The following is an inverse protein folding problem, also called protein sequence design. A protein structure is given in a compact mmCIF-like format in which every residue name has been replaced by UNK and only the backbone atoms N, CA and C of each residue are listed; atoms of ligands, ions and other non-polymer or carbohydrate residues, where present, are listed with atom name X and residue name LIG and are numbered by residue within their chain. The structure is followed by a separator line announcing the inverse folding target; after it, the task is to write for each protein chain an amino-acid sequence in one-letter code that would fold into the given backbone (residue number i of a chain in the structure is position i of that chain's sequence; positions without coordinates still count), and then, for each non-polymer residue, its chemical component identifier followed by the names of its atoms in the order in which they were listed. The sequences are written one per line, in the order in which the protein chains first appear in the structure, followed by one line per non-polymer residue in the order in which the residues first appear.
data_IF_074047498023
#
_entry.id   IF_074047498023
#
_cell.length_a   1.000
_cell.length_b   1.000
_cell.length_c   1.000
_cell.angle_alpha   90.00
_cell.angle_beta   90.00
_cell.angle_gamma   90.00
#
_symmetry.space_group_name_H-M   'P 1'
#
loop_
_entity.id
_entity.type
_entity.pdbx_description
1 polymer ?
#
# COMPACT_ATOMS: atom_id res chain seq x y z
N UNK A 1 9.35 -13.78 -6.49
CA UNK A 1 9.30 -12.31 -6.77
C UNK A 1 7.37 -12.57 -7.10
N UNK A 2 6.85 -11.33 -6.04
CA UNK A 2 5.09 -11.57 -6.74
C UNK A 2 4.94 -10.16 -7.26
N UNK A 3 4.10 -10.25 -8.28
CA UNK A 3 3.69 -8.97 -9.19
C UNK A 3 2.41 -9.13 -9.10
N UNK A 4 1.95 -7.80 -9.49
CA UNK A 4 0.53 -7.35 -9.03
C UNK A 4 -0.20 -8.14 -10.53
N UNK A 5 -1.44 -8.03 -10.65
CA UNK A 5 -2.56 -8.13 -11.78
C UNK A 5 -2.14 -7.24 -12.54
N UNK A 6 -2.92 -7.20 -13.69
CA UNK A 6 -2.62 -6.04 -14.89
C UNK A 6 -3.59 -4.97 -14.57
N UNK A 7 -3.89 -3.88 -14.36
CA UNK A 7 -4.23 -2.48 -13.79
C UNK A 7 -5.59 -2.96 -14.84
N UNK A 8 -6.77 -2.41 -14.54
CA UNK A 8 -7.15 -2.04 -13.22
C UNK A 8 -7.74 -3.70 -12.28
N UNK A 9 -7.66 -4.62 -12.55
CA UNK A 9 -8.15 -6.11 -12.29
C UNK A 9 -7.81 -6.03 -10.80
N UNK A 10 -7.87 -5.33 -9.65
CA UNK A 10 -7.34 -5.76 -8.47
C UNK A 10 -8.00 -6.91 -7.99
N UNK A 11 -8.66 -7.81 -8.19
CA UNK A 11 -9.74 -8.99 -7.62
C UNK A 11 -8.70 -10.14 -8.41
N UNK A 12 -8.18 -10.07 -9.15
CA UNK A 12 -7.17 -11.43 -10.05
C UNK A 12 -5.74 -11.39 -8.94
N UNK A 13 -5.58 -12.88 -9.44
CA UNK A 13 -4.62 -13.35 -8.19
C UNK A 13 -3.13 -12.90 -8.79
N UNK A 14 -2.29 -12.30 -7.90
CA UNK A 14 -0.97 -12.40 -8.12
C UNK A 14 0.03 -12.92 -8.76
N UNK A 15 0.74 -12.67 -9.44
CA UNK A 15 1.81 -13.10 -10.69
C UNK A 15 2.60 -13.44 -9.85
N UNK A 16 3.71 -14.11 -10.07
CA UNK A 16 4.45 -15.09 -9.39
C UNK A 16 5.71 -15.72 -10.74
N UNK A 17 7.28 -14.95 -10.29
CA UNK A 17 8.32 -15.43 -10.67
C UNK A 17 9.70 -15.82 -10.07
N UNK A 18 10.02 -17.01 -10.30
CA UNK A 18 11.28 -17.10 -9.37
C UNK A 18 12.32 -16.08 -9.76
N UNK A 19 13.21 -15.69 -8.86
CA UNK A 19 14.63 -14.60 -9.49
C UNK A 19 15.91 -15.22 -9.29
N UNK A 20 15.69 -16.13 -7.90
CA UNK A 20 17.06 -17.02 -7.91
C UNK A 20 16.50 -18.95 -7.31
N UNK A 21 17.53 -19.76 -7.04
CA UNK A 21 17.52 -20.96 -6.58
C UNK A 21 18.71 -21.23 -5.83
N UNK A 22 18.35 -22.00 -4.65
CA UNK A 22 19.62 -22.68 -4.04
C UNK A 22 19.59 -23.80 -3.91
N UNK A 23 19.96 -24.39 -4.63
CA UNK A 23 19.92 -26.16 -4.93
C UNK A 23 21.07 -26.83 -4.46
N UNK A 24 20.73 -28.14 -3.51
CA UNK A 24 21.67 -28.95 -2.82
C UNK A 24 21.83 -30.03 -3.06
N UNK A 25 23.07 -30.55 -3.80
CA UNK A 25 23.40 -31.59 -4.39
C UNK A 25 24.75 -32.30 -3.78
N UNK A 26 24.20 -33.87 -4.14
CA UNK A 26 24.85 -34.98 -3.37
C UNK A 26 26.64 -34.29 -3.03
N UNK A 27 27.17 -34.41 -2.18
CA UNK A 27 28.50 -34.11 -2.11
C UNK A 27 28.94 -32.65 -2.47
N UNK A 28 28.23 -31.95 -2.79
CA UNK A 28 28.25 -30.65 -3.32
C UNK A 28 28.46 -29.68 -2.25
N UNK A 29 28.63 -27.80 -2.40
CA UNK A 29 28.20 -27.18 -1.59
C UNK A 29 26.70 -26.64 -1.96
N UNK A 30 26.16 -26.17 -1.46
CA UNK A 30 24.67 -25.49 -2.62
C UNK A 30 24.80 -24.33 -3.38
N UNK A 31 24.49 -24.77 -4.37
CA UNK A 31 24.96 -23.34 -5.35
C UNK A 31 23.79 -22.59 -5.88
N UNK A 32 24.15 -21.44 -6.17
CA UNK A 32 23.13 -20.15 -6.53
C UNK A 32 23.27 -19.89 -7.87
N UNK A 33 21.88 -20.27 -8.28
CA UNK A 33 21.51 -19.88 -9.54
C UNK A 33 20.43 -18.72 -9.63
N UNK A 34 21.18 -17.40 -10.48
CA UNK A 34 19.95 -16.52 -10.79
C UNK A 34 18.83 -17.35 -12.48
N UNK A 35 17.72 -16.42 -11.54
CA UNK A 35 16.49 -16.98 -12.90
C UNK A 35 15.83 -16.43 -13.25
N UNK A 36 16.49 -14.96 -13.58
CA UNK A 36 16.00 -13.91 -14.75
C UNK A 36 16.25 -14.17 -15.28
N UNK A 37 15.44 -13.54 -16.87
CA UNK A 37 14.98 -13.78 -17.90
C UNK A 37 14.84 -14.89 -18.95
N UNK A 38 15.12 -15.14 -20.03
CA UNK A 38 14.47 -16.16 -21.16
C UNK A 38 15.47 -17.21 -21.34
N UNK A 39 16.32 -17.09 -20.99
CA UNK A 39 17.28 -17.72 -21.50
C UNK A 39 17.93 -19.14 -20.34
N UNK A 40 17.45 -19.58 -19.77
CA UNK A 40 17.00 -20.78 -18.49
C UNK A 40 18.20 -19.81 -17.42
N UNK A 41 18.50 -21.11 -16.64
CA UNK A 41 19.13 -20.52 -14.85
C UNK A 41 20.17 -20.23 -15.38
N UNK A 42 21.43 -19.69 -14.61
CA UNK A 42 22.77 -19.41 -15.20
C UNK A 42 23.15 -19.36 -13.47
N UNK A 43 24.86 -19.06 -13.27
CA UNK A 43 25.24 -19.00 -12.05
C UNK A 43 25.33 -17.58 -11.07
N UNK A 44 24.52 -17.53 -10.39
CA UNK A 44 24.35 -16.24 -9.38
C UNK A 44 24.73 -16.25 -8.14
N UNK A 45 25.30 -14.89 -7.60
CA UNK A 45 25.98 -15.33 -5.86
C UNK A 45 24.60 -14.60 -5.21
N UNK A 46 25.00 -15.15 -3.66
CA UNK A 46 23.88 -14.26 -2.68
C UNK A 46 24.72 -13.80 -1.47
N UNK A 47 24.94 -12.29 -1.09
CA UNK A 47 25.91 -11.70 -0.72
C UNK A 47 24.69 -11.10 0.79
N UNK A 48 25.07 -11.99 1.79
CA UNK A 48 24.15 -11.27 3.13
C UNK A 48 25.00 -10.12 4.36
N UNK A 49 24.55 -9.09 3.61
CA UNK A 49 25.06 -7.78 4.73
C UNK A 49 24.92 -7.92 6.19
N UNK A 50 23.63 -8.42 6.49
CA UNK A 50 23.17 -8.29 7.88
C UNK A 50 21.95 -9.59 8.33
N UNK A 51 21.34 -9.37 9.27
CA UNK A 51 20.38 -10.59 9.29
C UNK A 51 19.22 -9.68 8.56
N UNK A 52 18.95 -8.99 8.35
CA UNK A 52 17.65 -7.88 7.45
C UNK A 52 18.15 -7.10 5.97
N UNK A 53 19.38 -8.54 5.64
CA UNK A 53 19.72 -7.50 4.84
C UNK A 53 20.53 -8.42 3.71
N UNK A 54 20.25 -8.76 2.60
CA UNK A 54 21.15 -9.70 1.51
C UNK A 54 21.07 -8.86 0.02
N UNK A 55 21.85 -9.15 -0.83
CA UNK A 55 22.08 -8.88 -2.26
C UNK A 55 22.06 -10.24 -3.22
N UNK A 56 21.85 -10.12 -4.41
CA UNK A 56 21.76 -10.91 -5.57
C UNK A 56 22.66 -10.57 -6.70
N UNK A 57 23.96 -10.89 -6.68
CA UNK A 57 24.92 -10.22 -7.95
C UNK A 57 25.14 -11.72 -8.35
N UNK A 58 25.17 -11.38 -9.95
CA UNK A 58 25.70 -12.49 -10.56
C UNK A 58 26.90 -11.27 -11.37
N UNK A 59 28.29 -11.77 -11.95
CA UNK A 59 28.80 -11.45 -12.86
C UNK A 59 28.36 -10.98 -14.40
N UNK A 60 28.64 -10.19 -15.27
CA UNK A 60 28.14 -9.16 -16.22
C UNK A 60 27.42 -10.50 -17.03
N UNK A 61 26.05 -10.35 -17.01
CA UNK A 61 24.91 -11.32 -17.86
C UNK A 61 24.36 -10.86 -19.17
N UNK A 62 24.97 -11.46 -20.24
CA UNK A 62 24.41 -11.35 -21.67
C UNK A 62 23.51 -12.18 -21.78
N UNK A 63 23.61 -13.06 -20.99
CA UNK A 63 21.83 -14.24 -21.09
C UNK A 63 20.80 -12.84 -20.16
N UNK A 64 20.97 -12.01 -19.41
CA UNK A 64 20.02 -11.18 -18.51
C UNK A 64 19.57 -10.49 -19.43
N UNK A 65 20.85 -9.54 -20.17
CA UNK A 65 20.47 -8.40 -20.93
C UNK A 65 20.10 -8.72 -22.94
N UNK A 66 18.40 -9.02 -22.78
CA UNK A 66 18.08 -8.09 -23.51
C UNK A 66 16.72 -8.08 -23.37
N UNK A 67 16.03 -7.06 -22.35
CA UNK A 67 14.48 -7.12 -21.90
C UNK A 67 13.92 -6.87 -23.23
N UNK A 68 13.16 -7.37 -24.52
CA UNK A 68 12.23 -6.49 -24.95
C UNK A 68 11.60 -5.73 -24.32
N UNK A 69 11.31 -4.32 -24.40
CA UNK A 69 10.68 -3.49 -23.64
C UNK A 69 9.14 -4.55 -24.34
N UNK A 70 8.79 -4.94 -24.50
CA UNK A 70 7.62 -5.42 -25.54
C UNK A 70 7.13 -6.99 -24.87
N UNK A 71 7.96 -7.63 -24.50
CA UNK A 71 7.60 -8.80 -23.73
C UNK A 71 7.48 -8.25 -22.30
N UNK A 72 8.59 -6.98 -21.62
CA UNK A 72 8.28 -6.78 -20.12
C UNK A 72 6.60 -6.19 -20.30
N UNK A 73 6.08 -5.12 -21.49
CA UNK A 73 5.17 -4.73 -21.38
C UNK A 73 3.99 -5.58 -21.47
N UNK A 74 4.12 -6.79 -22.18
CA UNK A 74 3.22 -7.97 -22.24
C UNK A 74 2.91 -8.44 -20.88
N UNK A 75 3.94 -8.55 -19.96
CA UNK A 75 4.37 -9.26 -18.53
C UNK A 75 3.28 -8.32 -17.97
N UNK A 76 3.81 -7.07 -17.58
CA UNK A 76 3.42 -6.32 -16.57
C UNK A 76 2.08 -5.73 -16.92
N UNK A 77 1.38 -5.46 -18.02
CA UNK A 77 0.59 -4.56 -18.66
C UNK A 77 -0.93 -5.52 -18.65
N UNK A 78 -0.56 -6.64 -19.72
CA UNK A 78 -1.22 -7.42 -20.81
C UNK A 78 -1.88 -6.24 -22.15
N UNK A 79 -1.16 -5.13 -22.25
CA UNK A 79 -1.56 -4.76 -23.01
C UNK A 79 -0.32 -3.96 -24.38
N UNK A 80 -0.25 -3.57 -25.40
CA UNK A 80 0.01 -2.93 -26.54
C UNK A 80 0.42 -1.66 -26.06
N UNK A 81 1.38 -0.59 -26.34
CA UNK A 81 1.65 1.07 -25.98
C UNK A 81 0.11 1.66 -26.91
N UNK A 82 -0.41 1.08 -27.83
CA UNK A 82 -1.27 1.39 -28.89
C UNK A 82 -2.69 1.46 -27.88
N UNK A 83 -3.08 0.69 -27.29
CA UNK A 83 -3.85 0.46 -26.42
C UNK A 83 -3.75 1.16 -24.92
N UNK A 84 -2.95 1.68 -24.94
CA UNK A 84 -2.67 2.81 -23.67
C UNK A 84 -3.28 4.13 -24.61
N UNK A 85 -4.30 4.74 -23.80
CA UNK A 85 -4.65 5.36 -24.63
C UNK A 85 -4.06 7.26 -23.85
N UNK A 86 -3.43 7.01 -22.88
CA UNK A 86 -3.12 8.48 -22.16
C UNK A 86 -1.49 8.21 -22.14
N UNK A 87 -1.02 9.32 -22.98
CA UNK A 87 0.54 9.79 -22.85
C UNK A 87 1.33 9.73 -21.79
N UNK A 88 0.94 10.16 -20.99
CA UNK A 88 1.76 10.19 -19.55
C UNK A 88 1.76 9.11 -18.93
N UNK A 89 0.82 8.45 -18.66
CA UNK A 89 1.03 6.70 -18.07
C UNK A 89 1.87 5.90 -19.31
N UNK A 90 1.84 6.30 -20.70
CA UNK A 90 3.33 5.38 -21.30
C UNK A 90 4.58 5.95 -21.12
N UNK A 91 4.33 7.43 -20.97
CA UNK A 91 5.61 7.97 -20.32
C UNK A 91 6.04 7.27 -18.97
N UNK A 92 5.68 6.97 -17.86
CA UNK A 92 5.83 6.53 -17.03
C UNK A 92 5.97 5.48 -16.78
N UNK A 93 5.33 4.21 -17.50
CA UNK A 93 5.56 2.81 -18.04
C UNK A 93 7.08 2.62 -18.70
N UNK A 94 7.19 3.75 -19.64
CA UNK A 94 8.70 3.64 -20.09
C UNK A 94 9.75 3.94 -19.21
N UNK A 95 9.54 4.80 -18.31
CA UNK A 95 10.58 5.26 -17.09
C UNK A 95 10.83 4.48 -16.35
N UNK A 96 9.54 3.11 -15.94
CA UNK A 96 9.77 2.32 -14.62
C UNK A 96 10.66 1.49 -15.87
N UNK A 97 10.46 0.87 -16.97
CA UNK A 97 11.45 0.35 -17.56
C UNK A 97 12.25 0.31 -17.44
N UNK A 98 12.97 1.31 -17.91
CA UNK A 98 14.56 2.06 -17.80
C UNK A 98 14.86 2.14 -16.78
N UNK A 99 14.61 2.51 -15.68
CA UNK A 99 14.93 2.47 -14.15
C UNK A 99 15.03 1.00 -13.95
N UNK A 100 14.12 -0.13 -13.97
CA UNK A 100 13.86 -1.22 -13.22
C UNK A 100 15.07 -2.41 -13.97
N UNK A 101 15.08 -1.89 -15.28
CA UNK A 101 16.32 -2.30 -16.18
C UNK A 101 17.80 -2.53 -16.07
N UNK A 102 17.45 -1.37 -15.35
CA UNK A 102 19.08 -0.77 -15.33
C UNK A 102 19.72 -1.88 -14.01
N UNK A 103 19.06 -2.45 -13.56
CA UNK A 103 19.56 -3.41 -12.03
C UNK A 103 20.06 -4.74 -12.77
N UNK A 104 19.33 -5.03 -14.10
CA UNK A 104 19.48 -6.47 -14.09
C UNK A 104 19.57 -7.44 -13.04
N UNK A 105 18.35 -7.40 -12.27
CA UNK A 105 18.51 -8.55 -11.14
C UNK A 105 19.93 -8.40 -10.35
N UNK A 106 20.42 -7.44 -10.90
CA UNK A 106 21.50 -7.25 -8.93
C UNK A 106 20.98 -6.32 -8.14
N UNK A 107 19.98 -6.83 -7.46
CA UNK A 107 19.15 -6.42 -6.52
C UNK A 107 19.91 -6.33 -5.16
N UNK A 108 19.61 -5.65 -4.11
CA UNK A 108 19.57 -5.63 -2.91
C UNK A 108 18.15 -5.60 -2.11
N UNK A 109 18.17 -6.62 -1.29
CA UNK A 109 16.70 -6.79 -0.36
C UNK A 109 17.12 -6.52 1.00
N UNK A 110 15.80 -5.88 1.35
CA UNK A 110 15.72 -5.25 2.90
C UNK A 110 13.91 -6.37 3.08
N UNK A 111 14.50 -6.60 4.79
CA UNK A 111 13.26 -7.49 5.32
C UNK A 111 11.99 -6.75 5.64
N UNK A 112 11.15 -7.13 5.47
CA UNK A 112 9.96 -6.44 5.65
C UNK A 112 9.03 -7.52 6.59
N UNK A 113 7.48 -7.35 6.90
CA UNK A 113 7.40 -8.47 7.88
C UNK A 113 5.86 -7.96 7.46
N UNK A 114 4.93 -8.94 7.63
CA UNK A 114 3.16 -8.89 8.00
C UNK A 114 2.97 -8.22 9.00
N UNK A 115 2.07 -7.64 8.85
CA UNK A 115 1.33 -6.77 10.52
C UNK A 115 0.73 -7.41 11.00
N UNK A 116 1.07 -7.33 12.58
CA UNK A 116 0.14 -8.47 13.46
C UNK A 116 -0.91 -8.35 13.45
N UNK A 117 -1.88 -9.02 13.60
CA UNK A 117 -3.27 -8.89 13.85
C UNK A 117 -3.72 -8.99 14.99
N UNK A 118 -5.20 -8.66 15.44
CA UNK A 118 -5.98 -8.39 16.85
C UNK A 118 -7.26 -8.82 16.31
N UNK A 119 -7.87 -9.35 17.08
CA UNK A 119 -9.41 -9.79 17.21
C UNK A 119 -10.58 -8.41 17.02
N UNK A 120 -10.01 -7.33 17.11
CA UNK A 120 -10.79 -6.37 17.43
C UNK A 120 -10.20 -5.06 15.63
N UNK A 121 -9.85 -5.97 15.41
CA UNK A 121 -9.29 -5.12 14.32
C UNK A 121 -10.83 -5.51 13.01
N UNK A 122 -11.45 -4.33 12.48
CA UNK A 122 -12.56 -4.44 11.70
C UNK A 122 -12.33 -4.91 10.35
N UNK A 123 -11.37 -5.40 10.03
CA UNK A 123 -10.41 -5.59 8.36
C UNK A 123 -9.20 -6.21 9.16
N UNK A 124 -8.69 -7.44 8.61
CA UNK A 124 -7.58 -8.08 8.47
C UNK A 124 -6.62 -7.07 8.32
N UNK A 125 -5.33 -6.70 9.09
CA UNK A 125 -4.59 -6.13 8.30
C UNK A 125 -3.44 -7.10 7.51
N UNK A 126 -2.87 -6.50 6.47
CA UNK A 126 -1.98 -7.32 5.55
C UNK A 126 -1.53 -6.84 4.40
N UNK A 127 -1.24 -7.18 3.23
CA UNK A 127 -0.89 -6.67 2.50
C UNK A 127 -2.32 -6.42 0.82
N UNK A 128 -2.50 -5.72 0.07
CA UNK A 128 -3.37 -5.50 -0.23
C UNK A 128 -2.52 -4.41 -1.96
N UNK A 129 -3.86 -4.68 -3.19
CA UNK A 129 -3.48 -4.55 -4.23
C UNK A 129 -4.44 -3.75 -4.60
N UNK A 130 -3.85 -2.19 -4.93
CA UNK A 130 -4.78 -1.01 -4.77
C UNK A 130 -4.47 -0.03 -6.36
N UNK A 131 -5.13 0.79 -6.85
CA UNK A 131 -5.27 1.36 -7.77
C UNK A 131 -4.86 2.95 -7.50
N UNK A 132 -3.54 3.33 -8.22
CA UNK A 132 -3.14 4.59 -8.54
C UNK A 132 -2.85 5.22 -9.47
N UNK A 133 -4.30 5.38 -10.08
CA UNK A 133 -4.44 6.42 -11.72
C UNK A 133 -3.50 5.99 -12.53
N UNK A 134 -2.48 6.64 -13.21
CA UNK A 134 -2.00 6.63 -14.17
C UNK A 134 -0.27 5.74 -13.88
N UNK A 135 -0.28 5.42 -12.62
CA UNK A 135 0.57 4.60 -12.22
C UNK A 135 0.70 3.15 -12.17
N UNK A 136 -0.97 2.78 -12.21
CA UNK A 136 -1.70 1.13 -11.94
C UNK A 136 -1.79 0.86 -10.98
N UNK A 137 -1.14 -0.49 -10.77
CA UNK A 137 -1.61 -1.29 -8.87
C UNK A 137 -0.35 -1.11 -8.30
N UNK A 138 -0.45 -0.70 -7.52
CA UNK A 138 0.35 -0.95 -6.26
C UNK A 138 0.10 -1.66 -5.04
N UNK A 139 1.19 -2.40 -4.47
CA UNK A 139 0.96 -2.82 -3.27
C UNK A 139 1.28 -2.25 -1.93
N UNK A 140 -0.09 -2.20 -1.23
CA UNK A 140 0.13 -1.09 -0.26
C UNK A 140 -0.30 -2.60 1.18
N UNK A 141 0.43 -2.31 2.55
CA UNK A 141 0.34 -2.76 3.49
C UNK A 141 -0.69 -1.91 4.30
N UNK A 142 -1.48 -2.84 4.79
CA UNK A 142 -2.66 -1.89 6.04
C UNK A 142 -1.84 -2.18 7.37
N UNK A 143 -2.04 -1.38 8.52
CA UNK A 143 -1.26 -2.02 9.56
C UNK A 143 -2.30 -1.22 11.04
N UNK A 144 -2.75 -2.00 11.48
CA UNK A 144 -3.04 -1.45 13.16
C UNK A 144 -2.13 -0.57 14.05
N UNK A 145 -2.44 0.86 14.23
CA UNK A 145 -1.45 1.75 15.10
C UNK A 145 -2.58 2.21 16.68
N UNK A 146 -3.43 1.61 17.23
CA UNK A 146 -4.04 2.07 18.67
C UNK A 146 -5.39 2.53 17.56
N UNK A 147 -5.80 3.52 18.00
CA UNK A 147 -6.84 4.57 16.93
C UNK A 147 -6.51 5.06 15.69
N UNK A 148 -5.28 4.57 14.96
CA UNK A 148 -5.60 4.75 13.60
C UNK A 148 -4.80 3.64 12.87
N UNK A 149 -5.10 3.49 11.70
CA UNK A 149 -4.89 2.39 10.60
C UNK A 149 -4.04 3.27 9.56
N UNK A 150 -2.75 2.47 9.62
CA UNK A 150 -1.85 2.93 8.35
C UNK A 150 -1.72 1.99 7.14
N UNK A 151 -1.87 2.82 6.41
CA UNK A 151 -1.15 2.11 5.05
C UNK A 151 -0.22 2.51 4.09
N UNK A 152 0.80 1.88 4.12
CA UNK A 152 1.86 2.19 4.06
C UNK A 152 2.48 1.05 2.34
N UNK A 153 3.03 1.74 1.47
CA UNK A 153 3.36 1.20 -0.05
C UNK A 153 4.44 0.28 0.56
N UNK A 154 4.32 -0.81 -0.27
CA UNK A 154 4.95 -1.81 -0.64
C UNK A 154 5.97 -1.76 -1.77
N UNK A 155 4.91 -1.34 -2.60
CA UNK A 155 5.49 -0.98 -3.98
C UNK A 155 4.65 0.64 -3.88
N UNK A 156 5.59 1.69 -5.16
CA UNK A 156 5.21 2.55 -4.90
C UNK A 156 5.74 3.61 -6.15
N UNK A 157 6.35 5.05 -6.55
CA UNK A 157 5.73 5.39 -7.77
C UNK A 157 6.56 6.65 -7.50
N UNK A 158 6.45 7.46 -8.45
CA UNK A 158 8.00 8.54 -8.42
C UNK A 158 7.05 9.61 -7.63
N UNK A 159 6.04 9.92 -7.74
CA UNK A 159 5.20 10.88 -6.46
C UNK A 159 5.36 10.45 -5.07
N UNK A 160 4.62 9.13 -4.85
CA UNK A 160 5.17 8.69 -3.32
C UNK A 160 5.59 6.84 -3.21
N UNK A 161 6.53 7.45 -3.27
CA UNK A 161 7.62 6.03 -3.21
C UNK A 161 7.05 5.03 -2.18
N UNK A 162 7.64 3.97 -2.56
CA UNK A 162 7.94 2.57 -1.85
C UNK A 162 8.21 2.96 -0.70
N UNK A 163 7.62 2.78 0.66
CA UNK A 163 8.33 2.77 2.00
C UNK A 163 7.07 3.75 2.79
N UNK A 164 7.09 4.86 2.07
CA UNK A 164 6.31 5.55 2.51
C UNK A 164 4.40 5.57 3.11
N UNK A 165 3.78 6.58 3.77
CA UNK A 165 2.74 5.84 4.34
C UNK A 165 1.45 7.04 3.35
N UNK A 166 0.76 6.16 2.45
CA UNK A 166 0.18 6.37 1.65
C UNK A 166 -1.28 6.63 2.16
N UNK A 167 -1.92 6.05 3.03
CA UNK A 167 -3.02 6.67 3.36
C UNK A 167 -3.01 6.24 5.02
N UNK A 168 -4.10 7.24 5.71
CA UNK A 168 -4.16 7.35 7.19
C UNK A 168 -5.51 7.05 7.50
N UNK A 169 -5.85 6.09 8.22
CA UNK A 169 -7.56 5.98 8.71
C UNK A 169 -7.53 6.51 10.09
N UNK A 170 -8.45 7.23 10.56
CA UNK A 170 -8.44 7.57 12.11
C UNK A 170 -9.97 7.07 12.70
N UNK A 171 -9.32 6.41 13.73
CA UNK A 171 -10.69 5.23 13.66
C UNK A 171 -11.65 6.19 15.13
N UNK A 172 -11.37 7.40 15.74
CA UNK A 172 -12.15 7.80 16.51
C UNK A 172 -12.93 8.93 15.78
N UNK A 173 -13.20 9.06 14.31
CA UNK A 173 -13.88 9.37 13.83
C UNK A 173 -14.91 8.98 12.41
N UNK A 174 -15.61 8.47 12.75
CA UNK A 174 -16.54 7.59 12.07
C UNK A 174 -17.15 8.48 11.39
N UNK A 175 -17.44 7.81 9.47
CA UNK A 175 -17.52 9.09 8.81
C UNK A 175 -19.42 8.39 8.51
N UNK A 176 -20.68 9.27 8.85
CA UNK A 176 -22.19 8.82 8.37
C UNK A 176 -22.28 9.31 7.38
N UNK A 177 -22.47 8.49 6.13
CA UNK A 177 -22.74 8.81 4.92
C UNK A 177 -24.04 8.83 4.69
N UNK A 178 -24.42 9.86 3.68
CA UNK A 178 -25.53 10.58 3.66
C UNK A 178 -26.27 9.31 2.94
N UNK A 179 -27.88 9.47 2.98
CA UNK A 179 -28.08 8.24 1.40
C UNK A 179 -27.84 8.15 0.32
N UNK A 180 -27.88 7.68 -1.01
CA UNK A 180 -27.74 6.94 -1.74
C UNK A 180 -27.68 8.49 -3.00
N UNK A 181 -28.86 9.42 -2.61
CA UNK A 181 -29.33 10.17 -3.62
C UNK A 181 -28.44 11.43 -3.19
N UNK A 182 -28.25 11.47 -2.01
CA UNK A 182 -27.07 12.89 -1.44
C UNK A 182 -25.92 12.66 -1.54
N UNK A 183 -25.40 11.05 -1.62
CA UNK A 183 -24.24 10.35 -1.85
C UNK A 183 -23.72 10.70 -3.39
N UNK A 184 -24.48 10.68 -3.56
CA UNK A 184 -23.83 11.09 -5.42
C UNK A 184 -23.32 12.27 -5.60
N UNK A 185 -23.96 13.29 -4.69
CA UNK A 185 -23.03 14.57 -4.72
C UNK A 185 -21.61 15.47 -3.77
N UNK A 186 -20.61 15.52 -4.83
CA UNK A 186 -19.74 15.73 -4.42
C UNK A 186 -19.31 16.67 -3.30
N UNK A 187 -20.34 17.60 -3.26
CA UNK A 187 -20.50 18.47 -2.63
C UNK A 187 -20.19 18.53 -0.93
N UNK A 188 -21.72 17.39 -1.02
CA UNK A 188 -22.34 17.05 0.16
C UNK A 188 -20.92 16.32 1.04
N UNK A 189 -20.70 15.12 0.31
CA UNK A 189 -19.46 14.06 0.71
C UNK A 189 -18.37 15.43 1.31
N UNK A 190 -17.56 16.50 0.44
CA UNK A 190 -16.71 17.41 0.81
C UNK A 190 -17.06 18.14 2.40
N UNK A 191 -18.72 18.40 2.06
CA UNK A 191 -18.37 19.15 3.48
C UNK A 191 -18.51 18.70 4.72
N UNK A 192 -18.98 17.52 4.88
CA UNK A 192 -18.66 16.24 5.92
C UNK A 192 -17.73 16.03 6.35
N UNK A 193 -16.54 15.58 5.27
CA UNK A 193 -15.40 15.53 5.47
C UNK A 193 -14.65 16.68 6.30
N UNK A 194 -14.53 18.00 5.86
CA UNK A 194 -14.31 19.16 6.04
C UNK A 194 -14.62 19.54 7.56
N UNK A 195 -16.17 19.32 8.03
CA UNK A 195 -16.41 19.54 9.10
C UNK A 195 -15.64 18.42 10.09
N UNK A 196 -15.65 17.16 10.01
CA UNK A 196 -14.35 16.27 10.88
C UNK A 196 -13.13 17.06 11.25
N UNK A 197 -12.13 16.86 9.63
CA UNK A 197 -10.98 17.56 9.87
C UNK A 197 -11.31 18.87 10.59
N UNK A 198 -12.13 19.93 10.61
CA UNK A 198 -12.56 21.33 11.56
C UNK A 198 -12.34 20.75 13.22
N UNK A 199 -12.80 19.64 13.02
CA UNK A 199 -13.53 19.35 14.49
C UNK A 199 -11.79 18.51 15.15
N UNK A 200 -10.82 17.94 14.73
CA UNK A 200 -9.79 17.28 14.77
C UNK A 200 -9.17 18.72 15.14
N UNK A 201 -9.01 19.72 14.53
CA UNK A 201 -8.21 20.66 14.42
C UNK A 201 -7.98 21.39 15.77
N UNK A 202 -9.77 21.85 16.05
CA UNK A 202 -9.83 22.51 17.50
C UNK A 202 -9.67 21.61 18.56
N UNK A 203 -9.57 20.17 18.43
CA UNK A 203 -9.07 19.39 19.10
C UNK A 203 -7.88 19.54 19.90
N UNK A 204 -7.10 19.41 18.86
CA UNK A 204 -5.83 20.14 19.05
C UNK A 204 -4.92 20.59 19.68
N UNK A 205 -4.26 20.86 20.79
CA UNK A 205 -3.44 22.31 21.66
C UNK A 205 -2.50 22.76 20.39
N UNK A 206 -3.01 24.01 20.27
CA UNK A 206 -1.70 24.71 19.65
C UNK A 206 -0.08 24.26 19.87
N UNK A 207 0.66 24.08 19.00
CA UNK A 207 2.17 23.62 19.68
C UNK A 207 3.02 24.34 20.23
N UNK A 208 3.20 24.54 21.87
CA UNK A 208 4.11 25.21 22.46
C UNK A 208 5.24 24.52 22.43
N UNK A 209 6.58 25.97 21.91
CA UNK A 209 7.57 25.57 22.15
C UNK A 209 8.02 25.46 22.95
N UNK A 210 9.10 24.19 22.70
CA UNK A 210 9.79 23.30 24.14
C UNK A 210 10.62 24.41 25.12
N UNK A 211 9.93 24.58 26.25
CA UNK A 211 10.58 24.35 27.18
C UNK A 211 10.32 23.92 28.97
N UNK A 212 11.39 23.32 29.05
CA UNK A 212 11.52 23.28 30.86
C UNK A 212 10.41 22.95 31.72
N UNK A 213 10.44 21.60 32.59
CA UNK A 213 10.53 21.36 33.70
C UNK A 213 9.21 20.89 34.37
N UNK A 214 9.09 19.77 34.41
CA UNK A 214 8.45 19.05 35.94
C UNK A 214 7.07 19.66 36.68
N UNK A 215 6.10 18.35 37.10
CA UNK A 215 5.59 17.95 38.32
C UNK A 215 4.80 16.66 38.22
N UNK A 216 4.66 15.93 38.88
CA UNK A 216 3.91 14.94 39.19
C UNK A 216 2.86 14.78 38.93
N UNK A 217 1.91 13.47 38.44
CA UNK A 217 0.61 13.39 38.48
C UNK A 217 -0.03 11.87 39.08
N UNK A 218 -0.98 12.24 40.45
CA UNK A 218 -1.45 10.93 40.70
C UNK A 218 -2.70 10.41 40.31
N UNK A 219 -2.95 9.56 40.59
CA UNK A 219 -4.18 8.32 40.02
C UNK A 219 -5.23 9.24 40.39
N UNK A 220 -6.44 9.20 39.81
CA UNK A 220 -7.78 8.31 39.72
C UNK A 220 -8.49 7.74 39.25
N UNK A 221 -8.68 6.47 39.52
CA UNK A 221 -9.94 5.68 38.68
C UNK A 221 -10.92 6.38 38.90
N UNK A 222 -11.37 6.16 37.63
CA UNK A 222 -13.08 5.91 37.39
C UNK A 222 -13.43 4.65 36.56
N UNK A 223 -14.25 3.69 36.56
CA UNK A 223 -14.58 2.82 35.71
C UNK A 223 -16.25 2.96 35.02
N UNK A 224 -16.31 2.26 33.52
CA UNK A 224 -17.76 2.57 33.21
C UNK A 224 -17.33 1.59 32.59
N UNK A 225 -18.61 0.39 33.28
CA UNK A 225 -18.62 -0.81 32.74
C UNK A 225 -19.56 -0.73 31.14
N UNK A 226 -19.38 -1.89 30.36
CA UNK A 226 -20.37 -2.45 29.58
C UNK A 226 -20.60 -1.76 28.26
N UNK A 227 -20.61 -1.88 27.10
CA UNK A 227 -21.18 -2.52 26.01
C UNK A 227 -20.60 -3.49 24.89
N UNK A 228 -20.50 -4.71 25.23
CA UNK A 228 -20.46 -5.32 24.31
C UNK A 228 -21.14 -5.79 23.52
N UNK A 229 -21.73 -4.94 22.48
CA UNK A 229 -22.57 -5.50 21.34
C UNK A 229 -21.77 -6.34 19.65
N UNK A 230 -21.73 -7.32 19.93
CA UNK A 230 -21.92 -7.87 18.73
C UNK A 230 -23.21 -7.89 17.83
N UNK A 231 -22.65 -6.81 16.86
CA UNK A 231 -23.47 -6.75 15.43
C UNK A 231 -22.74 -6.30 14.73
N UNK A 232 -22.33 -7.01 13.87
CA UNK A 232 -21.43 -6.47 12.34
C UNK A 232 -22.42 -5.25 11.93
N UNK A 233 -21.50 -4.54 11.32
CA UNK A 233 -22.24 -3.04 11.29
C UNK A 233 -23.31 -3.52 9.75
N UNK A 234 -24.30 -2.82 9.96
CA UNK A 234 -25.56 -3.10 8.54
C UNK A 234 -25.19 -2.77 7.66
N UNK A 235 -24.66 -3.29 6.74
CA UNK A 235 -24.08 -2.57 5.46
C UNK A 235 -25.45 -1.78 4.77
N UNK A 236 -25.11 -0.58 4.15
CA UNK A 236 -25.74 0.97 3.38
C UNK A 236 -25.31 0.40 1.77
N UNK A 237 -26.19 1.10 0.93
CA UNK A 237 -26.02 1.67 -0.40
C UNK A 237 -24.69 2.63 -0.48
N UNK A 238 -23.73 1.99 -1.65
CA UNK A 238 -22.35 3.12 -2.07
C UNK A 238 -22.66 3.40 -3.15
N UNK A 239 -22.42 4.09 -3.71
CA UNK A 239 -22.12 4.68 -4.93
C UNK A 239 -21.24 6.34 -4.80
N UNK A 240 -20.09 5.96 -6.20
CA UNK A 240 -19.27 7.11 -6.08
C UNK A 240 -19.78 8.69 -6.04
N UNK A 241 -19.45 10.06 -5.73
CA UNK A 241 -20.23 10.51 -6.10
C UNK A 241 -19.91 11.25 -7.36
N UNK A 242 -20.93 11.99 -7.74
CA UNK A 242 -20.44 12.34 -9.28
C UNK A 242 -19.30 13.36 -9.57
N UNK A 243 -18.33 12.96 -10.45
CA UNK A 243 -17.33 13.45 -10.85
C UNK A 243 -16.19 13.23 -10.03
N UNK A 244 -15.92 12.16 -9.21
CA UNK A 244 -15.30 11.34 -8.84
C UNK A 244 -14.62 9.82 -9.94
N UNK A 245 -13.50 9.95 -10.09
CA UNK A 245 -12.81 9.06 -11.25
C UNK A 245 -12.01 7.61 -10.75
N UNK A 246 -12.94 6.69 -10.73
CA UNK A 246 -12.31 5.35 -10.38
C UNK A 246 -12.00 4.50 -11.69
N UNK A 247 -10.63 3.91 -11.70
CA UNK A 247 -10.13 3.26 -12.70
C UNK A 247 -11.18 1.85 -12.81
N UNK A 248 -11.47 1.25 -11.75
CA UNK A 248 -12.53 0.58 -11.66
C UNK A 248 -13.55 0.86 -11.74
N UNK A 249 -14.52 0.27 -12.63
CA UNK A 249 -15.97 0.59 -12.42
C UNK A 249 -16.74 -1.00 -11.94
N UNK A 250 -15.65 -1.97 -11.31
CA UNK A 250 -16.63 -3.36 -10.64
C UNK A 250 -16.15 -3.11 -9.16
N UNK A 251 -16.60 -1.94 -8.15
CA UNK A 251 -16.90 -1.73 -6.63
C UNK A 251 -18.38 -1.87 -6.43
N UNK A 252 -17.95 -2.85 -4.88
CA UNK A 252 -19.37 -3.09 -4.39
C UNK A 252 -19.90 -1.76 -4.34
N UNK A 253 -20.93 -1.73 -4.58
CA UNK A 253 -22.20 -0.71 -4.18
C UNK A 253 -23.03 -1.17 -2.88
N UNK A 254 -22.38 -1.47 -1.96
CA UNK A 254 -22.93 -1.60 -0.30
C UNK A 254 -21.00 -1.73 0.30
N UNK A 255 -21.45 -0.84 1.14
CA UNK A 255 -20.14 -0.51 2.10
C UNK A 255 -20.82 -0.94 3.58
N UNK A 256 -19.75 -1.06 4.54
CA UNK A 256 -20.48 -1.57 6.05
C UNK A 256 -20.10 -0.42 6.60
N UNK A 257 -18.48 0.31 6.76
CA UNK A 257 -18.29 1.32 7.73
C UNK A 257 -17.73 2.38 6.63
N UNK A 258 -17.59 3.88 7.26
CA UNK A 258 -16.44 4.84 6.86
C UNK A 258 -15.84 5.52 7.55
N UNK A 259 -14.94 6.20 7.56
CA UNK A 259 -14.25 6.42 8.39
C UNK A 259 -13.07 7.71 7.40
N UNK A 260 -12.94 8.94 8.59
CA UNK A 260 -12.12 9.71 8.06
C UNK A 260 -10.29 9.63 7.71
N UNK A 261 -10.20 10.05 6.80
CA UNK A 261 -8.78 9.59 6.14
C UNK A 261 -7.90 10.69 5.93
N UNK A 262 -6.79 10.35 5.85
CA UNK A 262 -5.63 11.20 5.32
C UNK A 262 -4.67 10.64 4.47
N UNK A 263 -4.98 10.93 3.22
CA UNK A 263 -3.80 10.91 1.82
C UNK A 263 -2.76 11.29 1.82
N UNK A 264 -1.79 11.25 1.53
CA UNK A 264 -0.21 11.59 1.22
C UNK A 264 0.04 11.56 -0.04
N UNK A 265 0.01 12.82 -0.52
CA UNK A 265 0.05 13.03 -2.12
C UNK A 265 1.44 13.93 -1.91
N UNK A 266 2.20 13.87 -3.34
CA UNK A 266 3.18 14.56 -3.80
C UNK A 266 3.32 15.08 -5.08
N UNK A 267 4.35 15.63 -5.41
CA UNK A 267 4.81 16.17 -7.30
C UNK A 267 5.42 15.04 -7.46
N UNK A 268 5.92 14.96 -8.67
CA UNK A 268 7.21 14.25 -9.11
C UNK A 268 8.58 14.11 -7.70
N UNK A 269 9.30 13.01 -8.42
CA UNK A 269 10.08 13.15 -7.28
C UNK A 269 9.81 13.29 -5.74
N UNK A 270 8.82 13.62 -5.60
CA UNK A 270 8.36 12.97 -4.07
C UNK A 270 8.55 14.55 -3.92
N UNK A 271 8.27 15.30 -3.95
CA UNK A 271 8.48 17.26 -3.87
C UNK A 271 7.23 17.42 -3.19
N UNK A 272 8.03 18.41 -2.16
CA UNK A 272 6.10 19.05 -1.41
C UNK A 272 5.41 18.11 -0.89
N UNK A 273 5.48 16.81 -0.22
CA UNK A 273 4.39 16.45 0.10
C UNK A 273 3.61 16.80 0.99
N UNK A 274 2.24 16.58 1.14
CA UNK A 274 1.19 16.92 2.12
C UNK A 274 0.03 16.06 1.78
N UNK A 275 -0.59 15.86 3.66
CA UNK A 275 -1.33 15.29 3.31
C UNK A 275 -2.76 15.38 3.39
N UNK A 276 -3.89 15.14 2.74
CA UNK A 276 -5.31 15.73 1.99
C UNK A 276 -6.09 14.83 2.72
N UNK A 277 -7.40 15.48 2.69
CA UNK A 277 -8.52 15.08 3.23
C UNK A 277 -9.11 13.82 2.67
N UNK A 278 -9.49 12.55 3.55
CA UNK A 278 -10.23 11.38 2.20
C UNK A 278 -11.35 10.91 3.26
N UNK A 279 -12.13 9.91 1.99
CA UNK A 279 -13.22 8.92 3.38
C UNK A 279 -12.14 7.51 2.80
N UNK A 280 -11.90 6.90 4.14
CA UNK A 280 -12.17 5.58 4.14
C UNK A 280 -13.18 4.95 3.86
N UNK A 281 -13.67 4.10 3.58
CA UNK A 281 -14.83 2.61 2.89
C UNK A 281 -14.43 1.32 2.73
N UNK A 282 -14.98 0.68 3.88
CA UNK A 282 -14.82 -0.39 4.27
C UNK A 282 -16.29 -1.34 3.22
N UNK A 283 -16.05 -2.12 2.36
CA UNK A 283 -16.97 -2.92 1.68
C UNK A 283 -17.29 -4.07 2.08
N UNK A 284 -16.34 -5.15 2.23
CA UNK A 284 -16.54 -6.20 2.87
C UNK A 284 -15.06 -6.85 3.77
N UNK A 285 -14.68 -8.16 4.19
CA UNK A 285 -13.32 -8.33 4.91
C UNK A 285 -12.50 -8.28 4.04
N UNK A 286 -12.83 -7.96 3.02
CA UNK A 286 -11.26 -8.39 1.64
C UNK A 286 -11.06 -6.94 1.34
N UNK A 287 -12.15 -5.76 0.91
CA UNK A 287 -12.31 -4.96 -0.08
C UNK A 287 -12.55 -3.82 0.89
N UNK A 288 -11.74 -2.70 0.19
CA UNK A 288 -11.79 -1.46 0.76
C UNK A 288 -11.58 -0.34 -0.17
N UNK A 289 -12.30 0.91 -0.12
CA UNK A 289 -11.81 1.88 -1.21
C UNK A 289 -11.41 3.26 -0.15
N UNK A 290 -11.07 3.95 -1.07
CA UNK A 290 -10.71 5.96 -0.47
C UNK A 290 -10.54 6.66 -1.45
N UNK A 291 -11.51 7.24 -1.05
CA UNK A 291 -12.02 8.59 -1.86
C UNK A 291 -10.95 9.84 -1.48
N UNK A 292 -10.30 10.49 -2.45
CA UNK A 292 -9.37 11.30 -2.68
C UNK A 292 -10.14 12.92 -2.66
N UNK A 293 -10.53 13.62 -1.80
CA UNK A 293 -11.31 15.11 -2.04
C UNK A 293 -10.32 15.96 -3.09
N UNK A 294 -9.15 16.31 -2.88
CA UNK A 294 -8.76 17.07 -3.74
C UNK A 294 -8.41 16.60 -5.19
N UNK A 295 -7.93 15.34 -5.58
CA UNK A 295 -7.74 14.97 -6.73
C UNK A 295 -9.65 14.61 -7.33
N UNK A 296 -10.48 14.17 -6.95
CA UNK A 296 -11.94 13.76 -7.27
C UNK A 296 -11.56 12.41 -7.57
N UNK A 297 -10.63 11.68 -7.00
CA UNK A 297 -9.97 10.37 -7.50
C UNK A 297 -10.86 9.20 -6.21
N UNK A 298 -10.46 7.91 -6.70
CA UNK A 298 -11.11 6.74 -6.24
C UNK A 298 -10.11 5.76 -6.52
N UNK A 299 -9.37 5.14 -5.47
CA UNK A 299 -8.82 4.12 -5.06
C UNK A 299 -9.43 2.83 -4.84
N UNK A 300 -9.70 2.19 -5.23
CA UNK A 300 -9.70 0.31 -4.57
C UNK A 300 -9.00 -0.61 -4.74
N UNK A 301 -8.89 -1.05 -3.31
CA UNK A 301 -8.45 -2.03 -2.50
C UNK A 301 -8.75 -3.11 -2.42
N UNK A 302 -7.71 -4.60 -3.00
CA UNK A 302 -8.54 -5.78 -2.20
C UNK A 302 -7.52 -6.73 -2.14
N UNK A 303 -7.44 -7.60 -0.80
CA UNK A 303 -6.77 -8.48 0.01
C UNK A 303 -5.50 -9.22 -1.25
N UNK A 304 -4.05 -9.06 -1.02
CA UNK A 304 -3.33 -10.41 -1.64
C UNK A 304 -3.60 -11.80 -1.13
N UNK A 305 -4.23 -12.78 -1.84
CA UNK A 305 -5.06 -14.28 -1.08
C UNK A 305 -3.71 -15.07 -1.06
N UNK A 306 -2.49 -14.75 -1.02
CA UNK A 306 -0.91 -15.38 -1.25
C UNK A 306 -0.93 -15.44 0.32
N UNK A 307 -0.43 -16.99 0.40
CA UNK A 307 0.04 -17.31 1.84
C UNK A 307 1.42 -17.05 1.92
N UNK A 308 2.08 -16.19 2.59
CA UNK A 308 3.71 -16.04 2.93
C UNK A 308 4.46 -16.51 3.63
N UNK A 309 5.44 -17.25 3.69
CA UNK A 309 5.86 -18.05 4.34
C UNK A 309 7.55 -17.32 5.13
N UNK A 310 7.09 -17.43 6.31
CA UNK A 310 8.49 -16.63 7.18
C UNK A 310 7.92 -14.91 7.00
N UNK A 311 7.27 -14.39 7.27
CA UNK A 311 6.92 -13.14 7.26
C UNK A 311 6.24 -12.38 8.52
N UNK A 312 6.29 -13.44 9.52
CA UNK A 312 5.74 -12.60 10.69
C UNK A 312 6.62 -11.74 11.45
N UNK A 313 6.36 -10.65 12.06
CA UNK A 313 7.01 -9.96 12.47
C UNK A 313 7.33 -10.78 13.97
N UNK A 314 8.95 -11.01 14.41
CA UNK A 314 9.27 -10.94 15.69
C UNK A 314 8.29 -10.01 17.03
N UNK A 315 7.88 -9.35 16.88
CA UNK A 315 7.12 -8.54 17.55
C UNK A 315 6.92 -7.00 17.04
N UNK A 316 5.72 -6.85 17.88
CA UNK A 316 5.07 -5.38 17.39
C UNK A 316 6.18 -4.11 17.48
N UNK A 317 6.91 -3.78 17.96
CA UNK A 317 8.26 -3.36 18.42
C UNK A 317 8.99 -3.79 16.79
N UNK A 318 9.54 -4.61 16.40
CA UNK A 318 10.29 -5.25 15.28
C UNK A 318 9.64 -4.57 13.99
N UNK A 319 8.28 -4.74 14.23
CA UNK A 319 7.44 -4.20 12.98
C UNK A 319 7.04 -2.84 13.23
N UNK A 320 7.35 -1.75 13.86
CA UNK A 320 7.24 0.02 13.68
C UNK A 320 8.32 -0.19 13.27
N UNK A 321 9.95 -0.70 14.17
CA UNK A 321 11.16 -0.45 13.73
C UNK A 321 11.83 -0.49 12.08
N UNK A 322 10.91 -1.68 11.30
CA UNK A 322 10.91 -2.10 10.04
C UNK A 322 10.45 -1.21 9.57
N UNK A 323 8.84 -0.61 9.63
CA UNK A 323 8.46 0.13 9.32
C UNK A 323 8.81 2.00 8.99
N UNK A 324 10.13 1.96 10.37
CA UNK A 324 10.65 3.19 10.01
C UNK A 324 11.90 3.15 8.86
N UNK A 325 12.36 2.06 9.18
CA UNK A 325 13.26 1.55 8.50
C UNK A 325 13.16 2.11 6.52
N UNK A 326 12.15 1.29 6.26
CA UNK A 326 12.03 1.54 4.86
C UNK A 326 11.34 2.66 4.44
N UNK A 327 10.66 3.48 5.42
CA UNK A 327 10.67 5.23 5.13
C UNK A 327 11.50 5.66 5.42
N UNK A 328 12.87 5.65 5.99
CA UNK A 328 14.03 6.40 5.64
C UNK A 328 14.92 5.96 4.15
N UNK A 329 14.64 4.80 4.03
CA UNK A 329 15.32 4.54 2.59
C UNK A 329 14.18 5.32 1.85
N UNK A 330 13.30 5.64 1.88
CA UNK A 330 12.86 6.58 0.82
C UNK A 330 12.56 7.97 0.79
N UNK A 331 13.23 8.54 1.94
CA UNK A 331 13.46 10.04 2.43
C UNK A 331 14.45 10.58 1.61
#
# INVERSE_FOLDING_TARGET
MYLLPHDPRVDDLMRFKPLFGIHLMERKCASVECMYGHKGSHNGHIQVSSSSTFSIIHPRCDLCGVHEFWTWLREEWGWTLEDIFHEHMQELILMKFIYTSQYDNCLTYRCIYLPPSSPDDFIKPGLFKGTYGSHGLEIVMLSFHGKKVKGTKITGDPNIPAGQQTVEIDLAHPLQLPDIENLCSFSELSHIVLEVREQQGASQPPAKPLEGEGAEGEETTAGAEGMTQDKAPASQPFVLPMGVISRNEDYSRTCRICYYGMGLIAGHGFTSPKRTPAVFVLFDDDCFGFIWLELKSFSLYSWIKVSFQNAEAPSHKAFDEMLKNIQLVAT
#
